data_IF_169308190333
#
_entry.id   IF_169308190333
#
_cell.length_a   1.000
_cell.length_b   1.000
_cell.length_c   1.000
_cell.angle_alpha   90.00
_cell.angle_beta   90.00
_cell.angle_gamma   90.00
#
_symmetry.space_group_name_H-M   'P 1'
#
loop_
_entity.id
_entity.type
_entity.pdbx_description
1 polymer ?
#
# COMPACT_ATOMS: atom_id res chain seq x y z
N UNK A 1 -7.19 -18.79 13.79
CA UNK A 1 -7.47 -17.71 14.15
C UNK A 1 -7.46 -16.67 12.60
N UNK A 2 -6.51 -17.01 12.14
CA UNK A 2 -6.12 -15.72 10.92
C UNK A 2 -7.70 -16.11 9.90
N UNK A 3 -8.47 -16.60 10.58
CA UNK A 3 -9.68 -16.62 9.38
C UNK A 3 -10.96 -15.79 10.13
N UNK A 4 -10.88 -15.21 11.30
CA UNK A 4 -12.23 -14.48 11.77
C UNK A 4 -11.84 -13.36 11.01
N UNK A 5 -10.90 -12.50 10.39
CA UNK A 5 -10.09 -11.78 9.95
C UNK A 5 -11.18 -11.50 8.77
N UNK A 6 -10.98 -12.54 7.99
CA UNK A 6 -12.15 -12.48 7.04
C UNK A 6 -13.23 -12.55 6.97
N UNK A 7 -13.75 -13.21 7.96
CA UNK A 7 -14.91 -13.79 8.07
C UNK A 7 -15.95 -11.91 8.62
N UNK A 8 -14.92 -11.09 9.55
CA UNK A 8 -15.79 -9.92 10.54
C UNK A 8 -15.28 -8.49 9.31
N UNK A 9 -13.97 -8.37 8.81
CA UNK A 9 -13.61 -7.39 8.35
C UNK A 9 -14.04 -7.19 7.19
N UNK A 10 -15.29 -7.62 6.09
CA UNK A 10 -15.26 -6.99 5.40
C UNK A 10 -16.82 -6.89 5.11
N UNK A 11 -17.73 -8.07 5.08
CA UNK A 11 -18.89 -8.32 4.92
C UNK A 11 -19.90 -7.34 5.93
N UNK A 12 -19.69 -7.74 7.50
CA UNK A 12 -20.30 -7.91 8.29
C UNK A 12 -20.64 -5.95 8.86
N UNK A 13 -19.18 -5.73 9.12
CA UNK A 13 -18.73 -4.49 9.86
C UNK A 13 -19.09 -3.66 8.62
N UNK A 14 -19.17 -3.51 7.62
CA UNK A 14 -19.01 -2.71 5.94
C UNK A 14 -20.76 -2.34 6.19
N UNK A 15 -21.30 -3.77 6.30
CA UNK A 15 -23.02 -3.59 6.05
C UNK A 15 -23.50 -2.83 7.30
N UNK A 16 -23.36 -3.21 8.79
CA UNK A 16 -23.66 -2.45 9.62
C UNK A 16 -23.33 -1.00 9.56
N UNK A 17 -21.95 -0.74 9.44
CA UNK A 17 -21.45 0.81 9.27
C UNK A 17 -22.11 1.96 8.20
N UNK A 18 -22.91 1.10 6.94
CA UNK A 18 -23.77 1.71 5.68
C UNK A 18 -24.86 2.26 6.83
N UNK A 19 -25.60 1.68 7.68
CA UNK A 19 -26.85 1.45 8.38
C UNK A 19 -26.83 3.20 9.27
N UNK A 20 -25.65 3.61 9.12
CA UNK A 20 -26.23 5.14 9.92
C UNK A 20 -25.03 6.16 8.96
N UNK A 21 -25.71 7.15 9.08
CA UNK A 21 -25.62 8.42 8.90
C UNK A 21 -24.70 9.34 9.15
N UNK A 22 -24.17 10.14 8.28
CA UNK A 22 -22.45 11.01 9.17
C UNK A 22 -21.78 10.20 10.02
N UNK A 23 -21.55 8.99 9.74
CA UNK A 23 -20.18 8.42 9.56
C UNK A 23 -19.60 7.84 8.57
N UNK A 24 -18.42 7.96 7.84
CA UNK A 24 -17.49 7.38 6.79
C UNK A 24 -16.62 6.32 7.06
N UNK A 25 -16.45 5.69 6.47
CA UNK A 25 -14.91 4.76 6.36
C UNK A 25 -14.45 4.60 4.64
N UNK A 26 -13.50 4.90 4.65
CA UNK A 26 -12.46 4.32 3.36
C UNK A 26 -11.97 3.05 3.90
N UNK A 27 -11.25 2.04 2.96
CA UNK A 27 -10.22 1.20 3.07
C UNK A 27 -9.09 1.88 2.82
N UNK A 28 -7.65 1.55 3.05
CA UNK A 28 -6.39 1.23 3.09
C UNK A 28 -6.26 0.02 2.51
N UNK A 29 -5.81 0.16 0.91
CA UNK A 29 -5.09 -1.41 0.54
C UNK A 29 -3.69 -2.21 1.37
N UNK A 30 -2.70 -1.10 0.97
CA UNK A 30 -2.04 -2.25 1.71
C UNK A 30 -0.78 -1.40 2.68
N UNK A 31 0.03 -1.93 3.34
CA UNK A 31 0.96 -0.76 4.43
C UNK A 31 2.14 -1.86 4.45
N UNK A 32 3.27 -1.00 3.63
CA UNK A 32 4.49 -2.30 3.61
C UNK A 32 4.88 -1.40 5.09
N UNK A 33 5.69 -2.73 5.90
CA UNK A 33 5.82 -2.47 7.11
C UNK A 33 7.45 -3.50 7.70
N UNK A 34 7.72 -2.54 8.51
CA UNK A 34 9.16 -3.29 8.91
C UNK A 34 8.97 -4.79 9.57
N UNK A 35 9.49 -5.76 9.04
CA UNK A 35 8.86 -7.37 9.45
C UNK A 35 9.82 -7.51 11.12
N UNK A 36 10.32 -6.46 11.73
CA UNK A 36 10.92 -7.02 12.77
C UNK A 36 10.03 -5.74 13.94
N UNK A 37 9.60 -5.09 13.83
CA UNK A 37 9.06 -3.81 14.58
C UNK A 37 7.58 -3.18 13.96
N UNK A 38 7.31 -3.71 13.06
CA UNK A 38 5.73 -3.34 12.58
C UNK A 38 5.93 -1.81 12.39
N UNK A 39 6.59 -1.02 11.83
CA UNK A 39 6.69 0.13 11.77
C UNK A 39 6.32 0.92 10.51
N UNK A 40 4.96 1.98 10.49
CA UNK A 40 4.66 1.39 8.98
C UNK A 40 5.91 1.67 7.77
N UNK A 41 6.53 1.69 6.42
CA UNK A 41 7.04 1.98 5.71
C UNK A 41 6.36 2.60 4.74
N UNK A 42 5.55 2.15 4.49
CA UNK A 42 4.62 2.90 3.12
C UNK A 42 3.47 2.62 2.90
N UNK A 43 2.63 3.49 2.48
CA UNK A 43 1.41 3.31 2.15
C UNK A 43 1.22 2.75 0.70
N UNK A 44 0.40 1.85 0.47
CA UNK A 44 0.57 1.70 -0.80
C UNK A 44 -1.22 1.56 -1.42
N UNK A 45 -1.42 1.50 -2.42
CA UNK A 45 -3.16 1.79 -3.35
C UNK A 45 -2.63 0.86 -4.56
N UNK A 46 -3.51 -0.18 -4.55
CA UNK A 46 -2.75 -1.15 -5.67
C UNK A 46 -4.33 -1.65 -6.10
N UNK A 47 -4.31 -1.61 -7.65
CA UNK A 47 -5.25 -1.67 -8.67
C UNK A 47 -4.66 -3.19 -9.76
N UNK A 48 -5.65 -3.48 -10.29
CA UNK A 48 -5.35 -4.29 -11.10
C UNK A 48 -5.31 -3.41 -12.57
N UNK A 49 -3.91 -3.68 -13.72
CA UNK A 49 -3.74 -2.38 -14.22
C UNK A 49 -4.81 -3.02 -15.64
N UNK A 50 -5.92 -1.77 -16.52
CA UNK A 50 -6.75 -1.64 -17.27
C UNK A 50 -6.42 -0.49 -17.72
N UNK A 51 -5.19 -0.11 -17.94
CA UNK A 51 -4.51 1.14 -18.79
C UNK A 51 -5.27 2.21 -17.90
N UNK A 52 -5.81 2.41 -16.77
CA UNK A 52 -6.48 3.36 -16.08
C UNK A 52 -5.02 4.68 -15.72
N UNK A 53 -5.43 5.95 -15.69
CA UNK A 53 -4.43 7.07 -15.50
C UNK A 53 -4.14 7.29 -14.11
N UNK A 54 -5.67 6.97 -13.72
CA UNK A 54 -5.87 7.56 -11.95
C UNK A 54 -6.70 6.77 -11.42
N UNK A 55 -6.49 6.51 -9.90
CA UNK A 55 -7.49 6.02 -9.12
C UNK A 55 -7.28 7.27 -7.71
N UNK A 56 -8.32 7.42 -6.72
CA UNK A 56 -8.06 8.16 -5.76
C UNK A 56 -7.44 8.45 -4.95
N UNK A 57 -6.61 8.80 -4.49
CA UNK A 57 -5.28 8.67 -3.52
C UNK A 57 -5.30 9.79 -2.27
N UNK A 58 -6.55 10.44 -2.14
CA UNK A 58 -6.74 11.62 -1.39
C UNK A 58 -6.74 11.50 0.15
N UNK A 59 -6.48 9.92 1.13
CA UNK A 59 -6.83 9.52 2.13
C UNK A 59 -5.62 9.18 1.85
N UNK A 60 -4.88 7.82 1.61
CA UNK A 60 -3.88 7.59 1.55
C UNK A 60 -2.37 8.68 1.67
N UNK A 61 -2.73 9.36 0.76
CA UNK A 61 -1.81 10.89 0.57
C UNK A 61 -1.65 11.44 2.04
N UNK A 62 -2.92 11.65 2.52
CA UNK A 62 -3.12 12.74 3.71
C UNK A 62 -2.40 11.83 4.97
N UNK A 63 -2.88 10.42 4.96
CA UNK A 63 -2.02 9.28 6.05
C UNK A 63 0.09 9.41 5.88
N UNK A 64 -0.07 9.34 4.41
CA UNK A 64 1.27 9.14 4.53
C UNK A 64 2.36 10.12 4.87
N UNK A 65 1.55 11.34 4.25
CA UNK A 65 2.17 12.89 4.69
C UNK A 65 2.19 13.19 6.40
N UNK A 66 0.70 12.18 7.08
CA UNK A 66 0.85 12.69 8.58
C UNK A 66 1.90 11.60 9.46
N UNK A 67 2.19 10.66 8.74
CA UNK A 67 3.27 9.22 8.88
C UNK A 67 4.49 9.75 8.42
N UNK A 68 4.81 10.83 7.84
CA UNK A 68 6.39 11.29 6.93
C UNK A 68 6.54 9.73 6.80
N UNK A 69 6.05 8.94 5.53
CA UNK A 69 6.31 8.16 4.64
C UNK A 69 5.38 7.94 3.43
N UNK A 70 6.51 7.44 2.40
CA UNK A 70 5.99 7.32 1.24
C UNK A 70 5.12 6.85 0.85
N UNK A 71 4.31 7.17 -0.42
CA UNK A 71 2.83 6.43 -0.51
C UNK A 71 3.02 6.27 -1.75
N UNK A 72 2.44 4.80 -2.66
CA UNK A 72 2.59 4.45 -3.92
C UNK A 72 1.21 3.82 -4.54
N UNK A 73 0.92 4.60 -6.17
CA UNK A 73 0.08 3.85 -6.79
C UNK A 73 0.72 3.03 -7.18
N UNK A 74 -0.15 1.42 -7.63
CA UNK A 74 0.79 0.39 -7.83
C UNK A 74 -0.24 -0.36 -8.77
N UNK A 75 0.04 -0.30 -10.18
CA UNK A 75 -1.33 -0.82 -10.97
C UNK A 75 -0.24 -1.85 -11.37
N UNK A 76 -0.96 -3.44 -11.68
CA UNK A 76 -0.12 -4.65 -11.45
C UNK A 76 -1.11 -5.71 -12.54
N UNK A 77 -0.67 -6.26 -13.27
CA UNK A 77 -1.35 -7.56 -14.39
C UNK A 77 -0.23 -8.72 -14.27
N UNK A 78 -0.85 -9.62 -14.47
CA UNK A 78 -0.07 -10.71 -15.05
C UNK A 78 0.63 -10.57 -16.40
N UNK A 79 2.58 -10.81 -16.30
CA UNK A 79 3.10 -10.82 -17.36
C UNK A 79 3.34 -12.29 -17.59
N UNK A 80 3.00 -13.62 -16.98
CA UNK A 80 3.01 -14.81 -17.35
C UNK A 80 2.23 -15.21 -16.04
N UNK A 81 1.21 -16.34 -16.31
CA UNK A 81 0.40 -16.85 -15.46
C UNK A 81 1.19 -16.79 -13.75
N UNK A 82 2.62 -16.98 -13.98
CA UNK A 82 3.29 -16.81 -12.54
C UNK A 82 3.83 -15.32 -12.09
N UNK A 83 4.08 -14.83 -12.95
CA UNK A 83 4.82 -12.99 -12.93
C UNK A 83 3.76 -12.08 -13.54
N UNK A 84 4.69 -10.88 -12.52
CA UNK A 84 3.71 -9.90 -12.22
C UNK A 84 4.78 -8.44 -13.33
N UNK A 85 3.78 -7.92 -13.44
CA UNK A 85 4.61 -6.16 -14.49
C UNK A 85 3.72 -5.25 -13.64
N UNK A 86 4.50 -4.37 -13.42
CA UNK A 86 3.78 -3.03 -12.77
C UNK A 86 3.94 -1.78 -12.89
N UNK A 87 2.94 -0.87 -13.01
CA UNK A 87 3.16 0.34 -13.67
C UNK A 87 3.00 1.52 -12.06
N UNK A 88 3.85 1.68 -11.49
CA UNK A 88 3.97 2.19 -10.10
C UNK A 88 4.30 3.78 -10.02
N UNK A 89 3.77 4.83 -9.54
CA UNK A 89 3.90 5.87 -9.38
C UNK A 89 3.99 6.18 -7.84
N UNK A 90 5.36 7.13 -6.96
CA UNK A 90 4.90 7.48 -6.30
C UNK A 90 4.50 8.98 -6.15
N UNK A 91 3.53 9.33 -5.23
CA UNK A 91 2.03 9.68 -4.69
C UNK A 91 2.82 10.64 -3.87
N UNK A 92 3.41 12.27 -4.55
CA UNK A 92 4.35 12.95 -3.49
C UNK A 92 3.33 14.52 -3.99
N UNK A 93 4.17 15.51 -3.27
CA UNK A 93 3.87 16.89 -3.17
C UNK A 93 3.70 17.33 -4.73
N UNK A 94 5.07 16.22 -5.45
CA UNK A 94 5.13 16.70 -6.98
C UNK A 94 4.86 15.91 -7.85
N UNK A 95 4.46 16.17 -9.52
CA UNK A 95 4.30 15.71 -10.11
C UNK A 95 5.31 14.59 -10.48
N UNK A 96 4.00 13.20 -10.44
CA UNK A 96 5.92 11.98 -10.73
C UNK A 96 4.81 11.27 -11.80
N UNK A 97 5.17 10.61 -12.62
CA UNK A 97 4.79 9.67 -13.78
C UNK A 97 5.10 8.23 -13.17
N UNK A 98 3.99 7.55 -13.94
CA UNK A 98 4.27 6.31 -13.89
C UNK A 98 5.30 5.41 -14.29
N UNK A 99 6.14 4.59 -13.65
CA UNK A 99 7.41 3.63 -14.08
C UNK A 99 7.08 2.51 -14.32
N UNK A 100 7.35 1.61 -15.13
CA UNK A 100 7.16 0.36 -15.82
C UNK A 100 8.37 -0.70 -14.98
N UNK A 101 8.05 -1.32 -14.30
CA UNK A 101 8.95 -2.29 -13.29
C UNK A 101 8.38 -3.58 -13.48
N UNK A 102 9.91 -4.38 -13.88
CA UNK A 102 9.36 -6.01 -13.32
C UNK A 102 9.50 -6.15 -11.95
N UNK A 103 9.65 -7.46 -11.45
CA UNK A 103 9.22 -7.83 -10.03
C UNK A 103 10.74 -7.53 -9.48
N UNK A 104 11.78 -7.96 -9.95
CA UNK A 104 12.76 -7.49 -9.12
C UNK A 104 12.79 -6.12 -9.09
N UNK A 105 12.74 -5.05 -10.07
CA UNK A 105 12.68 -3.90 -9.70
C UNK A 105 11.74 -2.81 -8.32
N UNK A 106 10.44 -3.63 -8.57
CA UNK A 106 9.49 -3.10 -7.44
C UNK A 106 10.06 -4.20 -6.03
N UNK A 107 10.36 -4.82 -5.99
CA UNK A 107 11.34 -6.18 -5.03
C UNK A 107 12.11 -5.12 -4.13
N UNK A 108 13.24 -4.18 -5.47
CA UNK A 108 14.33 -3.99 -4.88
C UNK A 108 14.06 -2.20 -4.15
N UNK A 109 12.82 -1.77 -4.91
CA UNK A 109 12.13 -0.77 -3.72
C UNK A 109 12.20 -1.15 -2.58
N UNK A 110 11.18 -2.14 -2.13
CA UNK A 110 10.74 -2.51 -1.34
C UNK A 110 11.52 -2.83 -0.07
N UNK A 111 12.70 -3.37 -0.65
CA UNK A 111 13.83 -3.88 -0.02
C UNK A 111 14.63 -2.58 0.58
N UNK A 112 14.44 -1.49 -0.23
CA UNK A 112 15.40 -0.40 0.11
C UNK A 112 14.34 0.60 1.26
N UNK A 113 13.13 0.44 1.56
CA UNK A 113 12.72 0.84 2.52
C UNK A 113 13.25 0.32 4.17
N UNK A 114 13.16 -1.09 3.96
CA UNK A 114 13.51 -1.80 5.36
C UNK A 114 14.67 -1.46 5.38
N UNK A 115 15.99 -1.45 4.79
CA UNK A 115 17.50 -0.71 5.21
C UNK A 115 17.34 0.72 5.21
N UNK A 116 16.51 1.47 4.97
CA UNK A 116 16.99 2.56 5.09
C UNK A 116 16.00 2.73 7.00
N UNK A 117 15.10 1.89 6.85
CA UNK A 117 14.46 2.05 8.45
C UNK A 117 15.49 1.39 9.42
N UNK A 118 16.25 0.56 8.68
CA UNK A 118 16.98 -0.16 9.86
C UNK A 118 17.72 0.60 10.71
N UNK A 119 18.14 1.75 10.74
CA UNK A 119 18.61 2.48 12.00
C UNK A 119 18.02 2.94 12.71
N UNK A 120 16.59 2.90 12.38
CA UNK A 120 15.60 3.56 13.57
C UNK A 120 14.84 2.71 13.96
N UNK A 121 15.07 1.28 13.91
CA UNK A 121 14.35 0.18 13.56
C UNK A 121 14.17 -0.09 15.92
N UNK A 122 13.15 -0.55 15.90
CA UNK A 122 13.03 -0.60 17.41
C UNK A 122 13.44 -1.90 18.21
N UNK A 123 13.76 -2.51 17.45
CA UNK A 123 14.03 -4.19 17.25
C UNK A 123 15.33 -4.76 16.33
N UNK A 124 16.14 -4.00 15.85
CA UNK A 124 17.14 -3.82 15.10
C UNK A 124 18.06 -4.80 15.64
N UNK A 125 18.29 -5.87 15.33
CA UNK A 125 19.17 -6.82 15.60
C UNK A 125 20.32 -6.91 14.52
N UNK A 126 21.53 -6.63 15.91
CA UNK A 126 22.80 -6.59 14.61
C UNK A 126 23.64 -7.85 14.63
#
# INVERSE_FOLDING_TARGET
MARWTYAFSNGNYNDWHRKYEGIAMIDVDSVEVCPRCYEPLAILETCYDKNQKYKATNLVKTLASRLNIPCFLVFYRNLTPSTLTFRVKRITSSPTEFELMNEDQWLSILLDLQRNHRNYCKNHAD
#
